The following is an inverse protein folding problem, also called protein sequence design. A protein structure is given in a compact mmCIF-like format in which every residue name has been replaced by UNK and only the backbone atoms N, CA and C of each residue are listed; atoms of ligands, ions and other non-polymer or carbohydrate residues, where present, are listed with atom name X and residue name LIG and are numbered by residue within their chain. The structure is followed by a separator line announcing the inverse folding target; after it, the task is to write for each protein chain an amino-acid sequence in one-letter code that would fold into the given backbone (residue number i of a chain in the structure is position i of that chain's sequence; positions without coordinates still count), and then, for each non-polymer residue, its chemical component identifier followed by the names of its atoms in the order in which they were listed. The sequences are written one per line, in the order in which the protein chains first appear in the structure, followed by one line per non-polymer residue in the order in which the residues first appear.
data_IF_963908482218
#
_entry.id   IF_963908482218
#
_cell.length_a   1.000
_cell.length_b   1.000
_cell.length_c   1.000
_cell.angle_alpha   90.00
_cell.angle_beta   90.00
_cell.angle_gamma   90.00
#
_symmetry.space_group_name_H-M   'P 1'
#
loop_
_entity.id
_entity.type
_entity.pdbx_description
1 polymer ?
#
# COMPACT_ATOMS: atom_id res chain seq x y z
N UNK A 1 36.44 -12.76 -39.64
CA UNK A 1 36.82 -12.67 -38.35
C UNK A 1 37.10 -10.76 -38.94
N UNK A 2 36.33 -10.22 -38.24
CA UNK A 2 37.09 -8.72 -38.03
C UNK A 2 36.61 -8.56 -36.51
N UNK A 3 37.51 -7.89 -36.17
CA UNK A 3 38.10 -7.57 -34.55
C UNK A 3 36.92 -5.97 -34.33
N UNK A 4 36.54 -5.64 -33.67
CA UNK A 4 35.82 -4.20 -33.29
C UNK A 4 36.26 -4.01 -31.62
N UNK A 5 36.97 -2.82 -31.80
CA UNK A 5 37.51 -2.33 -30.97
C UNK A 5 36.47 -2.17 -29.84
N UNK A 6 36.46 -2.47 -28.35
CA UNK A 6 35.73 -1.99 -27.48
C UNK A 6 37.24 -0.56 -26.81
N UNK A 7 36.11 0.48 -26.92
CA UNK A 7 36.60 1.90 -26.27
C UNK A 7 36.01 1.85 -24.55
N UNK A 8 36.79 1.36 -23.61
CA UNK A 8 36.83 1.90 -22.38
C UNK A 8 36.53 3.21 -22.17
N UNK A 9 35.61 4.04 -21.92
CA UNK A 9 35.25 5.25 -20.99
C UNK A 9 35.34 5.25 -20.28
N UNK A 10 36.47 5.85 -19.34
CA UNK A 10 36.75 6.12 -17.91
C UNK A 10 35.72 6.75 -17.27
N UNK A 11 34.82 6.55 -17.08
CA UNK A 11 33.99 7.68 -16.03
C UNK A 11 34.25 8.45 -15.03
N UNK A 12 35.41 9.84 -14.50
CA UNK A 12 35.69 9.95 -13.59
C UNK A 12 34.54 9.83 -12.47
N UNK A 13 34.72 8.78 -11.63
CA UNK A 13 34.23 9.22 -10.35
C UNK A 13 34.83 9.98 -9.50
N UNK A 14 33.42 10.81 -9.31
CA UNK A 14 34.21 12.34 -7.95
C UNK A 14 33.57 11.66 -6.57
N UNK A 15 35.06 11.48 -5.86
CA UNK A 15 35.26 10.78 -4.90
C UNK A 15 34.78 11.82 -3.97
N UNK A 16 33.32 11.42 -3.08
CA UNK A 16 32.57 11.80 -2.62
C UNK A 16 33.53 11.96 -1.07
N UNK A 17 33.32 13.21 -0.45
CA UNK A 17 34.16 13.27 0.84
C UNK A 17 33.65 12.48 2.14
N UNK A 18 34.26 11.67 3.24
CA UNK A 18 33.62 10.87 3.63
C UNK A 18 32.34 12.14 4.70
N UNK A 19 31.49 11.42 5.53
CA UNK A 19 30.84 12.48 5.78
C UNK A 19 31.03 12.91 6.92
N UNK A 20 32.31 12.85 7.35
CA UNK A 20 33.04 13.01 8.53
C UNK A 20 33.37 14.26 8.64
N UNK A 21 34.47 14.80 7.24
CA UNK A 21 34.88 15.42 6.59
C UNK A 21 33.55 16.21 6.34
N UNK A 22 32.69 16.73 5.81
CA UNK A 22 31.53 17.48 5.68
C UNK A 22 31.30 18.20 7.31
N UNK A 23 31.25 17.17 7.96
CA UNK A 23 30.90 17.70 8.91
C UNK A 23 31.56 18.72 9.69
N UNK A 24 32.85 17.95 9.52
CA UNK A 24 34.06 19.06 10.29
C UNK A 24 34.44 20.57 9.54
N UNK A 25 33.75 20.16 8.11
CA UNK A 25 33.55 21.45 7.43
C UNK A 25 32.80 22.67 7.91
N UNK A 26 31.46 21.86 7.87
CA UNK A 26 30.43 22.68 8.37
C UNK A 26 30.53 23.39 10.26
N UNK A 27 31.41 22.46 10.98
CA UNK A 27 31.33 23.17 12.18
C UNK A 27 33.35 24.11 12.04
N UNK A 28 33.81 23.80 11.22
CA UNK A 28 34.68 25.11 10.66
C UNK A 28 34.27 26.44 10.30
N UNK A 29 33.09 26.22 9.22
CA UNK A 29 32.41 27.15 8.63
C UNK A 29 31.48 28.16 9.58
N UNK A 30 30.97 27.03 10.63
CA UNK A 30 30.08 27.49 11.74
C UNK A 30 30.65 28.79 12.94
N UNK A 31 32.20 28.23 13.18
CA UNK A 31 33.29 28.97 13.95
C UNK A 31 33.61 29.90 13.50
N UNK A 32 34.37 29.65 12.00
CA UNK A 32 34.26 31.20 11.62
C UNK A 32 33.61 32.44 11.53
N UNK A 33 31.98 31.62 11.67
CA UNK A 33 30.90 33.10 11.57
C UNK A 33 30.78 33.42 12.77
N UNK A 34 30.81 32.29 13.96
CA UNK A 34 31.01 32.79 15.33
C UNK A 34 31.65 33.70 15.56
N UNK A 35 33.29 34.17 14.87
CA UNK A 35 33.94 34.74 15.55
C UNK A 35 33.91 36.66 15.04
N UNK A 36 32.47 36.50 14.09
CA UNK A 36 32.41 38.25 13.86
C UNK A 36 31.03 38.58 14.19
N UNK A 37 31.10 38.76 15.74
CA UNK A 37 30.24 39.68 16.52
C UNK A 37 28.69 38.86 17.31
N UNK A 38 28.36 39.75 18.16
CA UNK A 38 27.09 39.34 19.33
C UNK A 38 25.83 38.35 18.72
N UNK A 39 25.96 38.06 17.26
CA UNK A 39 23.85 37.97 17.11
C UNK A 39 24.27 36.41 16.67
N UNK A 40 25.87 35.41 16.53
CA UNK A 40 25.44 34.33 16.22
C UNK A 40 25.59 33.19 17.73
N UNK A 41 25.50 33.93 18.77
CA UNK A 41 25.64 33.00 19.91
C UNK A 41 23.98 32.54 19.91
N UNK A 42 22.91 32.73 19.47
CA UNK A 42 21.43 32.46 19.30
C UNK A 42 21.22 31.56 18.14
N UNK A 43 21.97 31.66 17.07
CA UNK A 43 21.81 30.67 16.40
C UNK A 43 22.37 29.33 16.45
N UNK A 44 24.02 29.20 17.05
CA UNK A 44 24.48 28.19 17.61
C UNK A 44 23.48 27.23 18.53
N UNK A 45 22.77 27.81 19.33
CA UNK A 45 22.15 27.33 20.84
C UNK A 45 20.50 26.41 19.95
N UNK A 46 20.40 27.23 18.57
CA UNK A 46 19.11 26.45 18.25
C UNK A 46 19.58 25.36 17.38
N UNK A 47 20.96 25.36 16.68
CA UNK A 47 21.54 23.56 15.83
C UNK A 47 21.40 22.50 17.24
N UNK A 48 22.21 22.89 18.30
CA UNK A 48 22.55 21.95 19.55
C UNK A 48 21.27 21.27 20.30
N UNK A 49 19.98 21.65 19.87
CA UNK A 49 18.63 21.40 20.70
C UNK A 49 17.70 19.89 19.42
N UNK A 50 18.51 19.75 18.26
CA UNK A 50 17.41 19.30 17.34
C UNK A 50 18.31 17.08 17.67
N UNK A 51 19.28 17.29 18.73
CA UNK A 51 19.75 15.82 18.56
C UNK A 51 18.69 14.75 19.60
N UNK A 52 17.76 14.81 19.80
CA UNK A 52 16.65 13.97 20.21
C UNK A 52 15.18 14.47 20.10
N UNK A 53 14.81 13.30 19.48
CA UNK A 53 13.38 13.41 19.06
C UNK A 53 13.04 12.67 18.17
N UNK A 54 11.97 11.68 18.07
CA UNK A 54 10.90 10.65 17.29
C UNK A 54 10.59 11.50 15.98
N UNK A 55 10.70 11.03 14.94
CA UNK A 55 9.93 11.49 13.78
C UNK A 55 8.27 11.84 13.85
N UNK A 56 8.37 12.72 13.76
CA UNK A 56 7.13 12.92 13.13
C UNK A 56 6.29 14.65 13.57
N UNK A 57 6.74 15.71 12.96
CA UNK A 57 6.14 17.03 12.78
C UNK A 57 7.48 17.64 11.75
N UNK A 58 6.68 17.37 10.43
CA UNK A 58 7.01 18.44 9.02
C UNK A 58 6.23 20.00 9.34
N UNK A 59 5.92 20.50 10.14
CA UNK A 59 5.17 22.04 9.69
C UNK A 59 6.49 23.03 10.32
N UNK A 60 7.22 22.51 11.67
CA UNK A 60 7.92 23.38 12.30
C UNK A 60 9.32 23.92 11.23
N UNK A 61 9.36 23.25 10.41
CA UNK A 61 10.59 23.47 9.28
C UNK A 61 10.36 24.97 8.56
N UNK A 62 8.97 25.23 7.77
CA UNK A 62 8.53 26.00 7.42
C UNK A 62 8.15 27.45 7.96
N UNK A 63 7.82 27.29 9.25
CA UNK A 63 7.77 28.73 9.42
C UNK A 63 9.14 29.22 9.79
N UNK A 64 10.71 28.89 9.82
CA UNK A 64 11.47 29.69 10.06
C UNK A 64 11.96 30.20 8.45
N UNK A 65 11.11 29.70 7.97
CA UNK A 65 11.75 30.50 6.39
C UNK A 65 11.19 32.55 6.10
N UNK A 66 10.38 32.41 6.85
CA UNK A 66 9.92 33.95 7.01
C UNK A 66 10.90 34.47 7.95
N UNK A 67 11.82 34.14 8.70
CA UNK A 67 12.34 35.22 9.39
C UNK A 67 13.64 35.48 8.30
N UNK A 68 14.10 34.75 7.34
CA UNK A 68 15.00 34.58 6.56
C UNK A 68 14.58 35.86 5.26
N UNK A 69 13.18 36.48 4.87
CA UNK A 69 12.75 37.63 4.28
C UNK A 69 12.77 38.48 4.57
N UNK A 70 13.02 39.00 6.44
CA UNK A 70 12.86 40.07 6.87
C UNK A 70 14.09 40.76 7.22
N UNK A 71 15.21 40.32 5.97
CA UNK A 71 16.38 41.39 5.75
C UNK A 71 15.78 42.61 5.80
N UNK A 72 15.82 43.85 6.22
CA UNK A 72 15.90 45.17 6.34
C UNK A 72 17.53 45.66 6.12
N UNK A 73 18.00 46.01 4.77
CA UNK A 73 18.84 46.25 4.33
C UNK A 73 19.48 47.73 5.47
N UNK A 74 20.42 47.02 6.63
CA UNK A 74 20.74 48.42 7.82
C UNK A 74 21.72 49.43 6.33
N UNK A 75 21.35 51.04 6.39
CA UNK A 75 21.71 52.11 5.43
C UNK A 75 22.79 52.66 6.19
N UNK A 76 23.80 51.82 5.26
CA UNK A 76 25.17 52.07 5.43
C UNK A 76 25.29 53.61 4.81
N UNK A 77 26.45 54.28 5.65
CA UNK A 77 27.34 54.99 4.88
C UNK A 77 28.65 55.63 5.02
N UNK A 78 28.90 54.18 5.44
CA UNK A 78 31.07 54.05 4.94
C UNK A 78 31.43 52.56 4.07
N UNK A 79 32.27 52.90 3.18
CA UNK A 79 32.86 51.66 2.56
C UNK A 79 32.86 50.41 3.19
N UNK A 80 33.43 50.84 4.43
CA UNK A 80 33.56 49.47 5.46
C UNK A 80 32.65 49.02 5.87
N UNK A 81 31.26 49.89 6.20
CA UNK A 81 29.61 49.46 6.52
C UNK A 81 29.27 48.41 5.14
N UNK A 82 29.37 48.90 3.99
CA UNK A 82 29.01 48.30 2.76
C UNK A 82 29.27 46.82 2.23
N UNK A 83 30.67 46.81 2.54
CA UNK A 83 31.52 45.35 2.29
C UNK A 83 31.58 44.68 3.40
N UNK A 84 30.98 44.74 4.58
CA UNK A 84 30.73 43.70 5.94
C UNK A 84 29.09 43.52 5.54
N UNK A 85 28.06 44.11 5.02
CA UNK A 85 26.89 44.11 4.84
C UNK A 85 26.98 43.35 3.62
N UNK A 86 27.83 43.29 2.39
CA UNK A 86 27.57 42.62 1.43
C UNK A 86 28.55 41.05 1.38
N UNK A 87 29.04 41.26 2.76
CA UNK A 87 29.20 39.85 3.23
C UNK A 87 28.59 39.05 3.81
N UNK A 88 27.74 39.97 4.62
CA UNK A 88 26.62 39.23 5.78
C UNK A 88 25.42 38.81 4.72
N UNK A 89 25.33 39.49 4.10
CA UNK A 89 24.13 38.98 2.70
C UNK A 89 24.63 37.83 1.99
N UNK A 90 26.07 38.05 1.50
CA UNK A 90 26.25 36.64 0.96
C UNK A 90 26.53 35.53 1.53
N UNK A 91 26.54 35.40 2.97
CA UNK A 91 26.80 34.24 3.78
C UNK A 91 25.04 33.96 4.07
N UNK A 92 24.52 34.97 4.20
CA UNK A 92 22.96 34.94 4.53
C UNK A 92 21.99 33.90 3.43
N UNK A 93 22.50 34.13 2.23
CA UNK A 93 22.00 33.76 1.28
C UNK A 93 22.39 32.29 0.73
N UNK A 94 23.80 31.91 0.82
CA UNK A 94 24.70 31.09 0.13
C UNK A 94 24.40 29.87 1.55
N UNK A 95 24.26 30.30 2.70
CA UNK A 95 24.48 29.12 3.65
C UNK A 95 23.15 28.34 3.62
N UNK A 96 21.29 28.42 3.77
CA UNK A 96 20.88 28.06 3.25
C UNK A 96 20.60 27.22 1.99
N UNK A 97 21.16 27.89 0.81
CA UNK A 97 20.87 27.26 -0.65
C UNK A 97 21.70 25.90 -0.83
N UNK A 98 23.04 26.10 0.52
CA UNK A 98 24.12 25.27 0.02
C UNK A 98 23.48 23.90 1.01
N UNK A 99 22.94 24.46 2.00
CA UNK A 99 22.30 23.32 3.02
C UNK A 99 21.17 22.26 2.50
N UNK A 100 19.98 23.65 1.32
CA UNK A 100 19.54 22.62 0.78
C UNK A 100 19.43 21.95 -0.47
N UNK A 101 20.69 22.39 -1.00
CA UNK A 101 21.16 21.71 -1.97
C UNK A 101 21.78 20.47 -1.37
N UNK A 102 22.98 20.09 -0.25
CA UNK A 102 23.93 19.38 0.61
C UNK A 102 22.13 18.28 0.85
N UNK A 103 21.10 18.60 1.23
CA UNK A 103 19.89 18.10 1.62
C UNK A 103 19.20 17.27 0.78
N UNK A 104 19.46 18.51 -0.30
CA UNK A 104 18.61 17.37 -1.44
C UNK A 104 19.82 16.26 -2.10
N UNK A 105 20.72 16.43 -2.16
CA UNK A 105 22.15 15.84 -2.63
C UNK A 105 21.98 14.65 -1.71
N UNK A 106 21.67 14.66 -0.33
CA UNK A 106 22.11 13.33 0.51
C UNK A 106 20.07 12.67 0.64
N UNK A 107 18.97 13.03 -0.03
CA UNK A 107 17.77 12.42 -0.06
C UNK A 107 17.49 12.05 -1.48
N UNK A 108 18.64 12.46 -2.55
CA UNK A 108 18.68 11.53 -3.61
C UNK A 108 20.07 10.68 -4.16
N UNK A 109 20.82 10.80 -2.59
CA UNK A 109 22.25 10.03 -2.34
C UNK A 109 21.41 8.43 -2.74
N UNK A 110 22.26 7.73 -3.66
CA UNK A 110 21.50 6.31 -4.06
C UNK A 110 22.79 5.41 -2.41
N UNK A 111 21.41 4.52 -2.28
CA UNK A 111 21.21 3.63 -0.92
C UNK A 111 22.88 2.97 -1.32
N UNK A 112 23.36 3.05 0.11
CA UNK A 112 24.75 2.36 -0.16
C UNK A 112 24.87 1.45 -0.47
N UNK A 113 25.93 0.94 -1.45
CA UNK A 113 25.76 -0.44 -2.24
C UNK A 113 25.64 -1.89 -1.50
N UNK A 114 26.46 -1.47 0.35
CA UNK A 114 26.07 -2.82 1.30
C UNK A 114 24.69 -3.03 1.14
N UNK A 115 23.61 -2.41 0.92
CA UNK A 115 21.98 -2.72 1.03
C UNK A 115 21.75 -3.10 0.19
N UNK A 116 22.38 -3.88 -1.55
CA UNK A 116 22.06 -4.34 -2.54
C UNK A 116 22.66 -5.39 -2.71
N UNK A 117 24.31 -5.19 -2.49
CA UNK A 117 25.17 -6.80 -1.99
C UNK A 117 24.44 -7.87 -1.08
N UNK A 118 24.10 -7.53 -0.28
CA UNK A 118 23.36 -7.68 0.87
C UNK A 118 22.23 -8.56 0.61
N UNK A 119 21.58 -8.23 -0.05
CA UNK A 119 20.18 -8.79 -0.79
C UNK A 119 18.99 -8.27 -0.02
N UNK A 120 18.91 -7.66 0.96
CA UNK A 120 17.87 -6.81 1.58
C UNK A 120 17.01 -6.04 1.07
N UNK A 121 17.59 -5.50 -0.31
CA UNK A 121 17.09 -4.19 -0.95
C UNK A 121 16.27 -5.00 -2.21
N UNK A 122 14.94 -5.18 -2.10
CA UNK A 122 14.63 -5.98 -3.70
C UNK A 122 13.93 -4.50 -4.45
N UNK A 123 14.65 -4.40 -5.60
CA UNK A 123 13.94 -3.57 -6.86
C UNK A 123 13.07 -4.72 -7.69
N UNK A 124 11.49 -4.20 -7.33
CA UNK A 124 10.51 -4.82 -8.51
C UNK A 124 10.92 -4.28 -9.75
N UNK A 125 11.58 -4.78 -10.79
CA UNK A 125 11.79 -4.41 -11.86
C UNK A 125 10.70 -3.97 -12.45
N UNK A 126 9.22 -4.31 -12.31
CA UNK A 126 8.34 -3.69 -13.08
C UNK A 126 7.81 -2.21 -12.68
N UNK A 127 8.37 -1.76 -11.42
CA UNK A 127 7.95 -0.37 -10.92
C UNK A 127 8.98 0.74 -10.31
N UNK A 128 10.49 0.00 -10.17
CA UNK A 128 10.98 0.18 -9.79
C UNK A 128 11.15 0.62 -8.15
N UNK A 129 10.25 0.24 -7.84
CA UNK A 129 10.06 0.03 -6.13
C UNK A 129 10.68 -0.52 -5.56
N UNK A 130 11.38 -0.01 -4.65
CA UNK A 130 12.62 -0.67 -3.99
C UNK A 130 12.09 -1.58 -2.44
N UNK A 131 11.93 -2.75 -2.05
CA UNK A 131 11.79 -2.87 -0.72
C UNK A 131 12.59 -3.75 0.20
N UNK A 132 12.77 -3.39 1.58
CA UNK A 132 13.51 -3.63 2.43
C UNK A 132 13.12 -4.67 2.72
N UNK A 133 13.66 -6.22 2.76
CA UNK A 133 12.89 -7.54 3.65
C UNK A 133 13.77 -7.44 5.24
N UNK A 134 12.73 -7.75 6.11
CA UNK A 134 13.75 -8.35 7.31
C UNK A 134 14.81 -9.23 7.32
N UNK A 135 15.71 -9.08 7.77
CA UNK A 135 16.92 -9.76 7.97
C UNK A 135 16.64 -11.53 7.76
N UNK A 136 17.22 -12.09 6.48
CA UNK A 136 17.55 -13.60 6.12
C UNK A 136 15.91 -14.23 5.48
N UNK A 137 14.97 -12.83 5.52
CA UNK A 137 14.11 -13.16 4.85
C UNK A 137 14.57 -13.22 2.87
N UNK A 138 14.44 -14.78 2.17
CA UNK A 138 14.31 -14.00 0.97
C UNK A 138 12.87 -14.28 -0.20
N UNK A 139 12.67 -13.10 -1.02
CA UNK A 139 11.52 -12.95 -1.02
C UNK A 139 10.60 -14.20 -1.99
N UNK A 140 9.88 -14.62 -2.03
CA UNK A 140 9.24 -15.66 -3.49
C UNK A 140 9.23 -15.02 -4.86
N UNK A 141 10.09 -15.59 -5.74
CA UNK A 141 9.88 -15.37 -6.93
C UNK A 141 8.38 -16.36 -7.74
N UNK A 142 8.25 -15.79 -8.27
CA UNK A 142 7.28 -16.46 -9.66
C UNK A 142 8.31 -17.63 -10.49
N UNK A 143 7.40 -18.04 -11.14
CA UNK A 143 7.80 -18.82 -11.99
C UNK A 143 9.00 -17.85 -13.35
N UNK A 144 8.37 -16.74 -13.52
CA UNK A 144 8.96 -15.77 -14.67
C UNK A 144 10.26 -14.90 -14.03
N UNK A 145 10.79 -15.41 -12.64
CA UNK A 145 11.30 -14.58 -11.65
C UNK A 145 10.98 -12.94 -10.95
N UNK A 146 9.57 -12.88 -11.61
CA UNK A 146 9.05 -11.59 -10.94
C UNK A 146 8.68 -12.02 -9.47
N UNK A 147 8.60 -10.58 -8.68
CA UNK A 147 8.25 -11.08 -7.07
C UNK A 147 6.76 -11.06 -6.45
N UNK A 148 6.47 -11.61 -5.64
CA UNK A 148 5.15 -12.88 -5.63
C UNK A 148 4.78 -11.37 -4.20
N UNK A 149 3.46 -11.00 -4.19
CA UNK A 149 2.97 -10.40 -2.98
C UNK A 149 1.72 -10.84 -2.17
N UNK A 150 1.57 -10.06 -1.12
CA UNK A 150 0.70 -10.39 -0.25
C UNK A 150 0.37 -8.75 -0.35
N UNK A 151 -1.08 -9.12 -0.15
CA UNK A 151 -2.37 -7.73 -0.40
C UNK A 151 -2.16 -6.91 1.00
N UNK A 152 -1.92 -5.68 1.08
CA UNK A 152 -2.20 -5.45 2.73
C UNK A 152 -2.53 -4.10 2.62
N UNK A 153 -4.11 -3.98 2.62
CA UNK A 153 -4.67 -2.82 1.82
C UNK A 153 -3.82 -2.72 0.73
N UNK A 154 -3.89 -1.20 0.64
CA UNK A 154 -3.28 -0.96 -1.24
C UNK A 154 -1.78 -1.25 -0.91
N UNK A 155 -0.80 -1.45 -0.10
CA UNK A 155 0.40 -1.49 -0.52
C UNK A 155 0.21 -3.44 -0.51
N UNK A 156 1.34 -3.43 -2.08
CA UNK A 156 1.72 -4.92 -1.97
C UNK A 156 2.94 -5.02 -0.98
N UNK A 157 3.26 -6.19 -0.61
CA UNK A 157 4.22 -6.36 0.51
C UNK A 157 4.75 -7.70 -0.49
N UNK A 158 5.70 -7.80 -0.44
CA UNK A 158 6.90 -9.08 -1.17
C UNK A 158 6.24 -10.48 -0.13
N UNK A 159 6.49 -11.50 -0.30
CA UNK A 159 6.03 -12.24 0.58
C UNK A 159 7.97 -13.34 0.84
N UNK A 160 8.02 -13.87 1.56
CA UNK A 160 9.04 -14.69 1.78
C UNK A 160 8.46 -16.32 0.88
N UNK A 161 9.87 -16.78 0.53
CA UNK A 161 9.42 -18.27 -0.13
C UNK A 161 8.88 -19.15 0.41
N UNK A 162 8.99 -19.35 1.91
CA UNK A 162 8.50 -20.41 2.96
C UNK A 162 6.72 -20.05 2.94
N UNK A 163 6.57 -18.77 2.39
CA UNK A 163 4.86 -18.78 3.04
C UNK A 163 3.95 -19.11 2.16
N UNK A 164 3.41 -20.02 3.26
CA UNK A 164 1.69 -21.00 3.12
C UNK A 164 0.87 -19.80 2.23
N UNK A 165 -0.06 -20.24 1.12
CA UNK A 165 -0.82 -19.78 0.50
C UNK A 165 -1.00 -20.50 -0.70
N UNK A 166 -2.31 -19.63 -1.46
CA UNK A 166 -2.83 -19.86 -2.92
C UNK A 166 -2.40 -18.71 -3.44
N UNK A 167 -1.21 -19.07 -5.09
CA UNK A 167 -0.74 -17.99 -5.65
C UNK A 167 -1.93 -17.93 -6.83
N UNK A 168 -2.18 -16.21 -7.19
CA UNK A 168 -3.38 -15.84 -8.18
C UNK A 168 -2.95 -14.66 -8.55
N UNK A 169 -2.32 -15.33 -10.26
CA UNK A 169 -2.55 -13.96 -11.14
C UNK A 169 -3.37 -12.86 -10.86
N UNK A 170 -3.31 -11.56 -11.09
CA UNK A 170 -3.95 -10.79 -10.57
C UNK A 170 -3.50 -9.36 -12.19
N UNK A 171 -4.29 -8.64 -12.96
CA UNK A 171 -4.07 -7.90 -13.81
C UNK A 171 -3.84 -6.73 -12.96
N UNK A 172 -2.89 -5.73 -12.85
CA UNK A 172 -2.45 -4.31 -12.04
C UNK A 172 -1.64 -3.32 -12.76
N UNK A 173 -1.59 -1.89 -12.64
CA UNK A 173 -1.09 -1.58 -13.06
C UNK A 173 -1.83 -0.54 -14.14
N UNK A 174 -0.99 0.38 -14.98
CA UNK A 174 -2.43 1.48 -15.52
C UNK A 174 -3.07 0.98 -16.15
N UNK A 175 -4.20 1.61 -16.28
CA UNK A 175 -5.81 1.27 -16.81
C UNK A 175 -5.26 0.72 -18.51
N UNK A 176 -4.28 1.46 -19.28
CA UNK A 176 -4.02 1.42 -20.48
C UNK A 176 -3.21 -0.06 -20.79
N UNK A 177 -2.36 -0.51 -19.79
CA UNK A 177 -1.21 -1.55 -20.02
C UNK A 177 -1.05 -2.27 -18.64
N UNK A 178 -2.04 -3.11 -18.76
CA UNK A 178 -2.26 -3.89 -17.26
C UNK A 178 -1.18 -5.12 -17.52
N UNK A 179 -0.72 -5.16 -16.18
CA UNK A 179 0.69 -6.27 -16.24
C UNK A 179 -0.28 -7.39 -15.34
N UNK A 180 0.01 -8.80 -15.47
CA UNK A 180 -0.65 -10.02 -14.40
C UNK A 180 0.63 -9.88 -13.93
N UNK A 181 -0.08 -10.22 -12.30
CA UNK A 181 1.48 -10.04 -11.42
C UNK A 181 1.05 -11.03 -10.45
N UNK A 182 1.87 -11.72 -9.99
CA UNK A 182 1.17 -12.63 -8.90
C UNK A 182 1.06 -12.36 -7.26
N UNK A 183 -0.13 -13.09 -6.56
CA UNK A 183 -0.63 -11.79 -5.60
C UNK A 183 -0.90 -13.81 -4.87
N UNK A 184 -0.23 -13.60 -3.70
CA UNK A 184 -0.45 -14.88 -2.44
C UNK A 184 -1.05 -14.71 -1.29
N UNK A 185 -2.26 -15.27 -1.24
CA UNK A 185 -3.53 -15.43 -0.18
C UNK A 185 -2.99 -16.48 0.92
N UNK A 186 -2.86 -16.13 1.95
CA UNK A 186 -3.28 -17.25 2.96
C UNK A 186 -4.64 -17.40 3.22
N UNK A 187 -4.88 -19.24 3.17
CA UNK A 187 -6.74 -19.81 3.38
C UNK A 187 -7.02 -18.83 5.25
N UNK A 188 -7.91 -18.51 4.73
CA UNK A 188 -8.09 -17.63 6.37
C UNK A 188 -9.35 -18.82 6.83
N UNK A 189 -10.41 -19.28 6.69
CA UNK A 189 -11.41 -20.43 7.00
C UNK A 189 -10.73 -21.81 7.10
N UNK A 190 -11.03 -22.30 8.50
CA UNK A 190 -10.65 -23.04 9.54
C UNK A 190 -10.75 -24.62 8.70
N UNK A 191 -11.93 -24.18 7.85
CA UNK A 191 -12.14 -25.12 6.80
C UNK A 191 -11.58 -25.74 5.80
N UNK A 192 -11.45 -26.93 5.06
CA UNK A 192 -10.78 -26.87 3.53
C UNK A 192 -11.29 -25.71 2.44
N UNK A 193 -10.49 -24.77 2.08
CA UNK A 193 -10.90 -23.66 1.15
C UNK A 193 -10.22 -23.54 -0.23
N UNK A 194 -10.72 -22.99 -1.16
CA UNK A 194 -10.44 -22.60 -2.32
C UNK A 194 -10.31 -21.04 -2.65
N UNK A 195 -9.08 -20.40 -2.93
CA UNK A 195 -9.30 -18.79 -3.69
C UNK A 195 -9.56 -18.95 -4.63
N UNK A 196 -10.47 -18.21 -5.07
CA UNK A 196 -11.21 -18.01 -6.66
C UNK A 196 -10.87 -16.39 -6.73
N UNK A 197 -10.87 -16.44 -7.58
CA UNK A 197 -10.61 -15.21 -8.73
C UNK A 197 -11.68 -14.69 -9.78
N UNK A 198 -12.75 -14.08 -9.60
CA UNK A 198 -13.71 -13.60 -10.06
C UNK A 198 -13.64 -12.14 -10.82
N UNK A 199 -13.32 -12.39 -11.74
CA UNK A 199 -13.62 -10.37 -12.59
C UNK A 199 -15.10 -10.15 -13.38
N UNK A 200 -16.08 -9.72 -12.74
CA UNK A 200 -17.12 -8.55 -12.63
C UNK A 200 -17.19 -7.53 -13.62
N UNK A 201 -18.23 -7.02 -14.59
CA UNK A 201 -18.33 -6.01 -15.13
C UNK A 201 -18.12 -4.50 -13.61
N UNK A 202 -18.73 -3.59 -13.93
CA UNK A 202 -19.70 -2.47 -13.03
C UNK A 202 -20.83 -2.11 -13.82
N UNK A 203 -21.90 -2.15 -12.62
CA UNK A 203 -22.04 -2.60 -11.38
C UNK A 203 -22.08 -3.44 -10.71
N UNK A 204 -21.42 -4.02 -9.63
CA UNK A 204 -20.73 -5.68 -8.98
C UNK A 204 -22.69 -6.29 -9.04
N UNK A 205 -23.37 -5.49 -8.49
CA UNK A 205 -24.47 -6.77 -8.28
C UNK A 205 -24.11 -7.93 -7.10
N UNK A 206 -23.42 -7.65 -6.27
CA UNK A 206 -23.01 -8.36 -4.86
C UNK A 206 -22.78 -8.06 -3.36
N UNK A 207 -23.77 -8.28 -2.66
CA UNK A 207 -24.52 -7.59 -1.71
C UNK A 207 -23.25 -8.79 -0.39
N UNK A 208 -22.46 -7.41 -0.18
CA UNK A 208 -21.73 -7.60 1.15
C UNK A 208 -21.81 -7.41 2.38
N UNK A 209 -22.06 -8.33 3.76
CA UNK A 209 -21.96 -7.93 4.71
C UNK A 209 -20.46 -8.01 5.68
N UNK A 210 -20.10 -7.20 6.46
CA UNK A 210 -18.90 -7.34 7.16
C UNK A 210 -19.14 -8.14 8.68
N UNK A 211 -18.79 -8.79 9.00
CA UNK A 211 -18.32 -9.99 10.06
C UNK A 211 -17.61 -8.98 11.15
N UNK A 212 -17.45 -8.34 12.19
CA UNK A 212 -16.92 -7.73 13.06
C UNK A 212 -15.99 -8.36 13.67
N UNK A 213 -16.89 -9.50 14.20
CA UNK A 213 -15.96 -10.73 14.88
C UNK A 213 -15.15 -11.30 14.38
N UNK A 214 -15.12 -11.56 13.15
CA UNK A 214 -13.65 -12.15 12.58
C UNK A 214 -12.89 -11.27 11.58
N UNK A 215 -13.50 -9.96 11.48
CA UNK A 215 -12.92 -8.49 10.66
C UNK A 215 -13.07 -9.50 9.17
N UNK A 216 -14.25 -10.21 8.62
CA UNK A 216 -14.20 -9.92 7.03
C UNK A 216 -15.40 -9.97 6.34
N UNK A 217 -14.78 -9.70 5.23
CA UNK A 217 -16.89 -9.42 4.04
C UNK A 217 -17.40 -10.67 3.82
N UNK A 218 -18.28 -10.93 3.99
CA UNK A 218 -19.17 -12.06 3.51
C UNK A 218 -20.04 -11.97 2.17
N UNK A 219 -20.11 -12.70 1.12
CA UNK A 219 -21.22 -12.42 0.42
C UNK A 219 -22.65 -12.99 0.59
N UNK A 220 -23.73 -12.15 0.78
CA UNK A 220 -24.72 -12.40 1.02
C UNK A 220 -25.94 -13.04 0.43
N UNK A 221 -25.82 -12.05 -0.39
CA UNK A 221 -26.75 -12.32 -1.65
C UNK A 221 -25.93 -11.48 -3.26
N UNK A 222 -26.92 -12.04 -4.01
CA UNK A 222 -26.28 -10.74 -5.36
C UNK A 222 -27.87 -10.38 -5.73
N UNK A 223 -27.84 -9.14 -6.41
CA UNK A 223 -28.50 -8.56 -7.19
C UNK A 223 -29.08 -9.09 -7.97
N UNK A 224 -30.17 -9.46 -8.16
CA UNK A 224 -31.46 -10.07 -9.41
C UNK A 224 -30.66 -9.66 -10.59
N UNK A 225 -31.05 -10.42 -11.74
CA UNK A 225 -30.52 -9.37 -13.02
C UNK A 225 -29.05 -8.89 -13.56
N UNK A 226 -28.41 -8.72 -12.73
CA UNK A 226 -27.42 -8.30 -12.40
C UNK A 226 -26.11 -9.36 -13.08
N UNK A 227 -24.99 -9.05 -13.87
CA UNK A 227 -24.01 -10.17 -14.19
C UNK A 227 -23.46 -11.19 -13.04
N UNK A 228 -23.59 -10.39 -11.77
CA UNK A 228 -23.14 -11.73 -10.34
C UNK A 228 -24.60 -12.45 -10.65
N UNK A 229 -25.46 -12.45 -10.64
CA UNK A 229 -26.40 -12.96 -10.90
C UNK A 229 -26.90 -14.39 -12.05
N UNK A 230 -26.78 -13.69 -13.09
CA UNK A 230 -26.83 -14.16 -14.52
C UNK A 230 -25.84 -15.38 -14.50
N UNK A 231 -24.36 -14.91 -13.55
CA UNK A 231 -23.30 -16.52 -13.15
C UNK A 231 -23.36 -17.23 -12.24
N UNK A 232 -24.44 -16.73 -11.46
CA UNK A 232 -24.64 -17.65 -10.17
C UNK A 232 -25.57 -18.81 -11.10
N UNK A 233 -26.48 -18.24 -11.58
CA UNK A 233 -27.75 -19.00 -12.29
C UNK A 233 -26.58 -20.11 -13.05
N UNK A 234 -26.19 -19.48 -13.87
CA UNK A 234 -25.08 -20.22 -14.79
C UNK A 234 -24.48 -21.30 -14.11
N UNK A 235 -23.59 -20.81 -12.99
CA UNK A 235 -22.87 -22.03 -12.25
C UNK A 235 -24.10 -23.20 -11.30
N UNK A 236 -25.18 -22.60 -11.00
CA UNK A 236 -25.78 -23.87 -10.74
C UNK A 236 -26.64 -24.81 -11.86
N UNK A 237 -26.32 -24.57 -13.00
CA UNK A 237 -26.18 -25.71 -14.09
C UNK A 237 -24.84 -26.57 -14.44
N UNK A 238 -23.63 -25.57 -14.10
CA UNK A 238 -22.77 -26.19 -14.74
C UNK A 238 -21.38 -25.93 -13.52
N UNK A 239 -21.16 -27.13 -12.96
CA UNK A 239 -19.69 -27.02 -11.95
C UNK A 239 -18.93 -26.03 -12.08
N UNK A 240 -18.23 -26.60 -13.59
CA UNK A 240 -17.04 -25.56 -13.97
C UNK A 240 -17.26 -24.42 -14.01
N UNK A 241 -18.29 -23.99 -14.31
CA UNK A 241 -18.26 -22.15 -14.34
C UNK A 241 -19.01 -21.74 -12.75
N UNK A 242 -19.02 -22.62 -12.09
CA UNK A 242 -19.02 -22.37 -10.32
C UNK A 242 -17.43 -21.58 -9.66
N UNK A 243 -16.20 -21.63 -10.74
CA UNK A 243 -15.07 -21.30 -10.20
C UNK A 243 -15.38 -19.83 -10.68
N UNK A 244 -15.86 -19.42 -11.87
CA UNK A 244 -16.20 -17.96 -12.13
C UNK A 244 -17.40 -17.43 -11.83
N UNK A 245 -18.04 -18.20 -11.22
CA UNK A 245 -19.16 -17.13 -10.23
C UNK A 245 -18.94 -16.91 -9.07
N UNK A 246 -19.79 -15.47 -8.09
CA UNK A 246 -19.54 -15.27 -7.07
C UNK A 246 -20.89 -16.43 -6.51
N UNK A 247 -20.70 -16.86 -5.36
CA UNK A 247 -21.42 -17.50 -4.71
C UNK A 247 -21.67 -16.95 -3.23
N UNK A 248 -23.27 -16.64 -2.70
CA UNK A 248 -23.42 -16.63 -1.21
C UNK A 248 -22.16 -17.78 -0.26
N UNK A 249 -21.91 -16.98 0.43
CA UNK A 249 -21.15 -17.48 1.51
C UNK A 249 -19.73 -17.21 1.41
N UNK A 250 -18.95 -16.61 0.29
CA UNK A 250 -17.92 -16.62 -0.20
C UNK A 250 -17.66 -15.10 0.55
N UNK A 251 -16.20 -15.27 1.30
CA UNK A 251 -15.23 -14.98 2.02
C UNK A 251 -14.33 -13.50 1.12
N UNK A 252 -14.74 -12.53 1.20
CA UNK A 252 -14.29 -11.53 0.37
C UNK A 252 -12.53 -11.59 0.82
N UNK A 253 -11.59 -11.81 0.16
CA UNK A 253 -9.77 -11.62 0.16
C UNK A 253 -9.53 -10.06 -0.09
N UNK A 254 -9.79 -10.07 -1.20
CA UNK A 254 -9.24 -8.81 -1.97
C UNK A 254 -9.92 -8.38 -3.29
N UNK A 255 -9.95 -7.02 -3.50
CA UNK A 255 -10.50 -6.37 -4.56
C UNK A 255 -9.52 -5.81 -5.57
N UNK A 256 -9.46 -5.51 -6.72
CA UNK A 256 -8.96 -4.45 -7.73
C UNK A 256 -9.60 -3.46 -7.09
N UNK A 257 -8.86 -2.10 -7.25
CA UNK A 257 -9.69 -0.75 -7.19
C UNK A 257 -8.72 0.17 -7.66
N UNK A 258 -9.11 1.37 -8.37
CA UNK A 258 -8.47 2.13 -9.17
C UNK A 258 -8.14 3.61 -8.36
N UNK A 259 -6.24 3.30 -8.42
CA UNK A 259 -5.84 4.29 -7.50
C UNK A 259 -5.32 5.25 -8.88
N UNK A 260 -4.81 7.14 -7.86
CA UNK A 260 -4.28 7.89 -9.23
C UNK A 260 -3.01 7.84 -8.39
N UNK A 261 -1.72 7.79 -9.82
CA UNK A 261 -0.60 7.82 -9.56
C UNK A 261 -0.24 8.89 -9.75
N UNK A 262 0.80 9.86 -9.05
CA UNK A 262 1.29 11.60 -9.29
C UNK A 262 2.89 11.05 -9.97
N UNK A 263 2.81 10.80 -11.29
CA UNK A 263 4.26 10.53 -10.95
C UNK A 263 5.13 12.26 -10.99
N UNK A 264 6.68 11.80 -10.55
CA UNK A 264 6.96 13.27 -10.38
C UNK A 264 6.93 14.39 -11.04
N UNK A 265 6.95 14.05 -12.65
CA UNK A 265 6.51 15.13 -13.73
C UNK A 265 4.86 15.72 -13.50
N UNK A 266 3.96 15.02 -12.43
CA UNK A 266 3.21 15.48 -12.53
C UNK A 266 2.40 16.31 -11.57
N UNK A 267 3.46 16.80 -10.39
CA UNK A 267 3.69 17.42 -9.56
C UNK A 267 4.17 18.97 -9.90
N UNK A 268 4.56 18.60 -10.79
CA UNK A 268 4.78 20.12 -11.95
C UNK A 268 4.03 20.93 -12.85
N UNK A 269 2.59 19.72 -12.66
CA UNK A 269 1.87 20.53 -14.19
C UNK A 269 2.16 19.78 -15.45
N UNK A 270 3.57 18.91 -15.27
CA UNK A 270 3.71 18.80 -16.83
C UNK A 270 2.95 17.11 -17.38
N UNK A 271 2.24 16.42 -16.46
CA UNK A 271 1.92 15.59 -16.86
C UNK A 271 0.47 15.79 -15.70
N UNK A 272 -0.50 14.76 -16.60
CA UNK A 272 -2.05 14.65 -16.07
C UNK A 272 -1.47 13.08 -14.87
N UNK A 273 -2.14 12.93 -14.07
CA UNK A 273 -2.22 12.02 -13.15
C UNK A 273 -2.49 10.41 -14.04
N UNK A 274 -2.17 9.20 -13.40
CA UNK A 274 -2.29 8.51 -14.32
C UNK A 274 -3.42 7.13 -13.66
N UNK A 275 -4.09 6.61 -13.97
CA UNK A 275 -5.34 5.77 -13.06
C UNK A 275 -4.33 4.19 -13.10
N UNK A 276 -4.78 3.92 -12.34
CA UNK A 276 -4.02 2.41 -12.09
C UNK A 276 -4.49 1.79 -11.18
N UNK A 277 -4.88 0.30 -11.80
CA UNK A 277 -5.71 -0.71 -11.18
C UNK A 277 -4.56 -1.28 -10.06
N UNK A 278 -5.12 -1.38 -8.91
CA UNK A 278 -4.16 -2.40 -7.87
C UNK A 278 -4.97 -3.32 -6.90
N UNK A 279 -4.14 -3.92 -6.12
CA UNK A 279 -5.09 -4.92 -5.68
C UNK A 279 -5.11 -4.21 -4.38
N UNK A 280 -6.50 -4.05 -3.42
CA UNK A 280 -6.90 -4.10 -2.28
C UNK A 280 -6.97 -5.17 -1.39
N UNK A 281 -6.23 -5.23 -0.22
CA UNK A 281 -6.47 -6.31 0.27
C UNK A 281 -7.38 -6.15 1.90
N UNK A 282 -8.78 -7.21 1.47
CA UNK A 282 -9.82 -6.88 2.14
C UNK A 282 -9.52 -7.44 3.92
N UNK A 283 -8.62 -8.21 3.98
CA UNK A 283 -8.46 -9.64 5.01
C UNK A 283 -7.75 -8.37 6.46
N UNK A 284 -9.04 -8.58 7.52
CA UNK A 284 -8.85 -7.58 8.96
C UNK A 284 -8.65 -6.13 8.98
N UNK A 285 -9.08 -5.68 7.36
CA UNK A 285 -9.15 -3.98 6.98
C UNK A 285 -10.78 -4.04 7.76
N UNK A 286 -10.62 -2.50 7.89
CA UNK A 286 -11.76 -1.81 8.52
C UNK A 286 -12.83 -1.90 7.61
N UNK A 287 -14.03 -1.96 7.81
CA UNK A 287 -15.20 -2.57 6.57
C UNK A 287 -15.28 -0.61 6.06
N UNK A 288 -15.02 0.62 6.29
CA UNK A 288 -15.33 1.71 5.47
C UNK A 288 -14.66 1.79 4.41
N UNK A 289 -12.77 0.85 4.86
CA UNK A 289 -11.59 0.84 4.11
C UNK A 289 -12.26 -0.08 2.53
N UNK A 290 -12.52 -1.28 2.70
CA UNK A 290 -13.10 -1.84 2.11
C UNK A 290 -14.67 -1.54 1.34
N UNK A 291 -15.54 -1.19 2.01
CA UNK A 291 -16.30 -0.03 1.19
C UNK A 291 -15.84 1.05 0.36
N UNK A 292 -14.85 1.54 1.01
CA UNK A 292 -13.78 2.91 -0.11
C UNK A 292 -13.27 2.12 -1.56
N UNK A 293 -12.92 0.69 -0.99
CA UNK A 293 -11.91 0.42 -1.98
C UNK A 293 -13.00 -0.45 -3.18
N UNK A 294 -13.99 -0.85 -2.99
CA UNK A 294 -15.15 -1.20 -3.52
C UNK A 294 -15.73 -0.18 -4.80
N UNK A 295 -15.84 0.79 -4.15
CA UNK A 295 -16.65 2.63 -4.44
C UNK A 295 -15.49 2.28 -5.69
N UNK A 296 -14.17 2.62 -5.18
CA UNK A 296 -13.02 3.53 -6.32
C UNK A 296 -13.00 2.68 -7.32
N UNK A 297 -13.61 3.40 -8.58
CA UNK A 297 -13.20 3.11 -10.27
C UNK A 297 -14.41 3.51 -10.70
N UNK A 298 -14.55 3.94 -12.13
CA UNK A 298 -15.56 3.95 -12.78
C UNK A 298 -15.64 3.16 -14.14
N UNK A 299 -16.87 2.86 -15.10
CA UNK A 299 -17.15 1.72 -15.66
C UNK A 299 -16.13 1.82 -16.85
N UNK A 300 -15.45 3.00 -17.03
CA UNK A 300 -13.97 3.37 -18.21
C UNK A 300 -12.67 2.40 -17.69
N UNK A 301 -12.71 2.18 -16.05
CA UNK A 301 -11.66 1.59 -15.76
C UNK A 301 -11.75 0.19 -16.31
N UNK A 302 -12.79 -0.24 -16.60
CA UNK A 302 -12.96 -1.51 -17.22
C UNK A 302 -13.61 -2.78 -15.73
N UNK A 303 -13.25 -4.23 -16.05
CA UNK A 303 -13.92 -5.04 -15.15
C UNK A 303 -12.97 -4.80 -13.47
N UNK A 304 -13.90 -5.59 -12.62
CA UNK A 304 -13.21 -5.96 -10.99
C UNK A 304 -12.86 -6.77 -10.99
N UNK A 305 -11.78 -7.34 -10.73
CA UNK A 305 -11.41 -8.79 -10.16
C UNK A 305 -11.50 -8.53 -8.36
N UNK A 306 -12.36 -9.47 -7.97
CA UNK A 306 -12.84 -10.25 -6.51
C UNK A 306 -12.14 -11.60 -6.67
N UNK A 307 -10.83 -11.48 -5.60
CA UNK A 307 -10.84 -12.60 -4.86
C UNK A 307 -11.43 -13.04 -3.66
N UNK A 308 -11.86 -14.67 -3.72
CA UNK A 308 -12.69 -14.66 -2.69
C UNK A 308 -12.43 -16.48 -2.31
N UNK A 309 -12.17 -16.28 -1.04
CA UNK A 309 -11.95 -17.72 -0.34
C UNK A 309 -13.30 -18.20 -0.51
N UNK A 310 -13.50 -19.28 -0.85
CA UNK A 310 -15.04 -20.61 -0.74
C UNK A 310 -14.41 -21.57 0.10
N UNK A 311 -15.64 -21.95 0.36
CA UNK A 311 -15.12 -23.21 1.65
C UNK A 311 -15.74 -24.48 0.30
N UNK A 312 -14.65 -25.31 0.39
CA UNK A 312 -14.78 -26.57 0.01
C UNK A 312 -16.09 -27.50 0.11
N UNK A 313 -17.06 -28.02 -0.72
CA UNK A 313 -18.18 -28.90 0.13
C UNK A 313 -17.77 -30.17 0.25
N UNK A 314 -18.58 -30.27 1.51
CA UNK A 314 -18.20 -31.58 1.94
C UNK A 314 -18.56 -32.38 1.49
N UNK A 315 -17.65 -33.60 1.31
CA UNK A 315 -18.33 -34.66 0.27
C UNK A 315 -18.83 -35.40 1.82
N UNK A 316 -20.23 -35.05 0.98
CA UNK A 316 -21.31 -35.65 1.76
C UNK A 316 -21.29 -37.55 1.53
N UNK A 317 -20.65 -38.34 1.99
CA UNK A 317 -20.46 -39.58 1.83
C UNK A 317 -19.33 -39.95 1.14
N UNK A 318 -18.12 -40.05 2.26
CA UNK A 318 -17.44 -41.37 2.27
C UNK A 318 -17.86 -42.66 2.98
N UNK A 319 -18.25 -43.81 2.69
CA UNK A 319 -19.19 -44.85 2.95
C UNK A 319 -18.54 -45.60 4.37
N UNK A 320 -18.22 -44.94 5.15
CA UNK A 320 -17.36 -45.65 6.26
C UNK A 320 -18.05 -44.58 8.07
N UNK A 321 -19.13 -44.21 7.94
CA UNK A 321 -19.71 -43.59 8.96
C UNK A 321 -21.00 -43.73 8.94
N UNK A 322 -21.45 -45.07 9.51
CA UNK A 322 -22.68 -45.54 9.80
C UNK A 322 -22.65 -44.65 11.42
N UNK A 323 -23.02 -43.68 11.57
CA UNK A 323 -23.41 -43.42 13.08
C UNK A 323 -24.74 -43.94 13.07
N UNK A 324 -24.98 -44.81 14.02
CA UNK A 324 -26.14 -45.71 14.39
C UNK A 324 -27.04 -44.60 15.04
N UNK A 325 -27.96 -44.24 14.46
CA UNK A 325 -29.40 -43.86 14.67
C UNK A 325 -29.58 -44.99 15.66
N UNK A 326 -29.70 -44.64 16.74
CA UNK A 326 -30.01 -45.59 18.23
C UNK A 326 -31.97 -44.69 18.07
N UNK A 327 -32.29 -45.41 17.26
CA UNK A 327 -33.90 -45.71 17.91
C UNK A 327 -34.25 -46.05 19.17
N UNK A 328 -34.47 -45.20 19.96
CA UNK A 328 -35.10 -44.97 20.87
C UNK A 328 -36.32 -44.90 20.64
N UNK A 329 -37.34 -45.62 20.91
CA UNK A 329 -38.72 -45.03 20.84
C UNK A 329 -39.32 -44.65 22.36
N UNK A 330 -39.26 -43.65 22.18
CA UNK A 330 -40.46 -42.94 23.28
C UNK A 330 -41.70 -42.64 22.99
N UNK A 331 -42.55 -43.28 23.17
CA UNK A 331 -44.20 -43.30 23.32
C UNK A 331 -44.36 -42.56 24.20
N UNK A 332 -45.01 -41.55 24.32
CA UNK A 332 -45.75 -40.76 25.82
C UNK A 332 -46.01 -39.11 25.24
N UNK A 333 -47.54 -38.77 25.90
CA UNK A 333 -48.12 -38.21 26.44
C UNK A 333 -48.46 -36.37 25.40
N UNK A 334 -49.48 -36.65 24.88
CA UNK A 334 -50.40 -35.24 24.71
C UNK A 334 -50.24 -34.29 25.84
N UNK A 335 -49.57 -33.20 25.93
CA UNK A 335 -49.54 -32.07 26.95
C UNK A 335 -49.66 -30.46 25.79
N UNK A 336 -51.41 -30.46 26.29
CA UNK A 336 -51.81 -29.32 25.98
C UNK A 336 -51.28 -28.26 27.39
N UNK A 337 -51.43 -27.08 26.57
CA UNK A 337 -50.57 -25.19 27.32
C UNK A 337 -49.27 -25.14 27.33
N UNK A 338 -49.41 -23.94 26.66
CA UNK A 338 -48.43 -22.80 27.39
C UNK A 338 -47.92 -22.49 26.12
N UNK A 339 -48.28 -20.93 26.19
CA UNK A 339 -48.39 -19.53 25.15
C UNK A 339 -47.36 -19.15 25.81
N UNK A 340 -46.29 -19.25 25.34
CA UNK A 340 -44.70 -18.91 25.64
C UNK A 340 -44.54 -17.57 25.03
N UNK A 341 -44.66 -16.37 24.78
CA UNK A 341 -43.92 -15.43 24.35
C UNK A 341 -42.44 -15.29 23.72
N UNK A 342 -42.33 -16.04 22.78
CA UNK A 342 -41.20 -15.77 22.26
C UNK A 342 -40.86 -14.30 21.91
N UNK A 343 -39.80 -14.17 22.30
CA UNK A 343 -39.45 -12.73 22.05
C UNK A 343 -38.44 -12.64 21.29
N UNK A 344 -38.94 -12.32 19.83
CA UNK A 344 -37.99 -12.10 18.47
C UNK A 344 -37.50 -11.15 19.07
N UNK A 345 -35.76 -11.75 19.27
CA UNK A 345 -34.77 -11.21 19.06
C UNK A 345 -34.62 -10.50 17.75
N UNK A 346 -35.11 -9.42 17.44
CA UNK A 346 -34.62 -8.43 16.10
C UNK A 346 -33.20 -8.58 15.85
N UNK A 347 -32.93 -9.40 14.54
CA UNK A 347 -31.53 -9.49 13.94
C UNK A 347 -31.07 -7.91 14.38
N UNK A 348 -30.03 -7.82 15.19
CA UNK A 348 -28.97 -6.51 14.93
C UNK A 348 -28.79 -6.02 13.62
N UNK A 349 -29.05 -4.59 12.94
CA UNK A 349 -29.02 -4.35 11.95
C UNK A 349 -27.72 -4.16 11.62
N UNK A 350 -27.20 -4.90 10.97
CA UNK A 350 -26.15 -4.99 10.29
C UNK A 350 -26.33 -4.01 9.09
N UNK A 351 -25.35 -3.10 8.79
CA UNK A 351 -25.28 -2.03 7.97
C UNK A 351 -25.81 -2.77 6.47
N UNK A 352 -26.97 -2.95 6.02
CA UNK A 352 -26.89 -3.25 4.74
C UNK A 352 -26.35 -2.57 3.94
N UNK A 353 -25.41 -2.58 3.17
CA UNK A 353 -25.05 -1.59 2.40
C UNK A 353 -25.99 -1.89 1.19
N UNK A 354 -27.14 -1.23 0.68
CA UNK A 354 -27.58 -1.18 -0.65
C UNK A 354 -26.91 -0.42 -1.67
N UNK A 355 -26.53 -1.01 -2.83
CA UNK A 355 -25.65 -0.35 -4.07
C UNK A 355 -26.43 0.49 -4.48
N UNK A 356 -28.27 0.69 -4.63
CA UNK A 356 -29.28 1.28 -6.00
C UNK A 356 -29.09 2.52 -5.68
N UNK A 357 -28.46 3.17 -4.27
CA UNK A 357 -29.02 4.45 -4.19
C UNK A 357 -27.91 5.34 -5.21
N UNK A 358 -27.04 4.79 -6.16
CA UNK A 358 -26.22 5.92 -6.50
C UNK A 358 -25.77 5.70 -8.16
N UNK A 359 -26.48 6.22 -9.21
CA UNK A 359 -26.17 6.03 -10.64
C UNK A 359 -25.48 7.30 -11.21
#
# INVERSE_FOLDING_TARGET
MPRTNSKRGQSAVAAALPADQVLTALHTAAAAAAAGGAAVSDLAALVSSGAAGTASTLPAAVANSAVLLSFTSPVCFSQSCQEATDRAFLIALAVPLVVAALSIAYALRPPPPELIESGRVFEDRATGTRFEAPEGVSPERDKNGELAYRPISYTPWPVDQSYEGERVRIAVGPVADRQLRTYVFARSLAVPSDILTVTLPRPLGVVLEYDERFRRATVVDLIEGTNADQRRKRASLNADAATEAVLPGDVLRAVTATNFVYPTRALWGAQAPERHIVVYGADRQVWSSVCGALKKGEVKDGEVTLVLERRRPRKLGGPGGQVAAGADAGEGADGEGAEGAAGQRAPERGSVFSPELFG
#
